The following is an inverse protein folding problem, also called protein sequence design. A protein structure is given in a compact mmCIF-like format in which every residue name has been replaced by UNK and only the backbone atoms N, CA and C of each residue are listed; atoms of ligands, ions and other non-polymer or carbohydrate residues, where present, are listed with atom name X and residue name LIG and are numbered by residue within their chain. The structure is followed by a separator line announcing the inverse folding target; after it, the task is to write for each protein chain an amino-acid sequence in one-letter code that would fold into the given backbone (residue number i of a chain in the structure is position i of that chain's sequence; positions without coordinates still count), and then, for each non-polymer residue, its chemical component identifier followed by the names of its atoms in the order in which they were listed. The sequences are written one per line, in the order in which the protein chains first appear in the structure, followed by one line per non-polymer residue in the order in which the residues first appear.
data_IF_575486562951
#
_entry.id   IF_575486562951
#
_cell.length_a   1.000
_cell.length_b   1.000
_cell.length_c   1.000
_cell.angle_alpha   90.00
_cell.angle_beta   90.00
_cell.angle_gamma   90.00
#
_symmetry.space_group_name_H-M   'P 1'
#
loop_
_entity.id
_entity.type
_entity.pdbx_description
1 polymer ?
#
# COMPACT_ATOMS: atom_id res chain seq x y z
N UNK A 1 -15.70 71.19 30.18
CA UNK A 1 -15.82 71.58 29.34
C UNK A 1 -16.24 70.20 28.19
N UNK A 2 -17.05 69.79 28.26
CA UNK A 2 -17.76 68.74 27.67
C UNK A 2 -17.25 68.42 26.41
N UNK A 3 -16.66 67.71 25.50
CA UNK A 3 -16.71 66.79 24.16
C UNK A 3 -16.68 65.67 24.23
N UNK A 4 -17.67 64.36 24.06
CA UNK A 4 -18.45 64.10 22.87
C UNK A 4 -17.43 63.27 22.37
N UNK A 5 -17.97 62.02 22.39
CA UNK A 5 -18.06 60.84 21.11
C UNK A 5 -16.52 59.96 20.18
N UNK A 6 -16.73 59.09 19.28
CA UNK A 6 -17.38 58.29 20.01
C UNK A 6 -16.28 56.94 19.35
N UNK A 7 -16.68 55.19 19.81
CA UNK A 7 -16.11 54.41 19.31
C UNK A 7 -16.07 53.72 17.61
N UNK A 8 -15.50 53.16 17.22
CA UNK A 8 -15.28 52.90 15.97
C UNK A 8 -15.82 51.50 15.96
N UNK A 9 -16.73 51.11 14.60
CA UNK A 9 -18.04 50.15 14.42
C UNK A 9 -16.89 48.49 14.05
N UNK A 10 -17.35 47.33 14.70
CA UNK A 10 -17.62 46.05 14.05
C UNK A 10 -18.22 46.07 12.93
N UNK A 11 -17.92 45.01 12.19
CA UNK A 11 -18.39 45.48 10.38
C UNK A 11 -19.60 43.87 10.41
N UNK A 12 -21.05 44.37 10.00
CA UNK A 12 -22.42 43.91 10.33
C UNK A 12 -21.84 42.29 9.61
N UNK A 13 -22.76 41.14 10.42
CA UNK A 13 -23.17 40.14 10.16
C UNK A 13 -23.92 39.42 9.87
N UNK A 14 -24.36 39.36 8.14
CA UNK A 14 -25.44 38.92 7.03
C UNK A 14 -26.01 37.53 7.64
N UNK A 15 -27.61 38.15 8.16
CA UNK A 15 -28.03 37.00 7.94
C UNK A 15 -28.52 36.40 6.73
N UNK A 16 -28.12 35.52 6.41
CA UNK A 16 -29.00 35.41 4.81
C UNK A 16 -29.77 34.21 5.11
N UNK A 17 -31.20 35.06 5.40
CA UNK A 17 -31.93 33.89 4.79
C UNK A 17 -32.44 32.40 4.31
N UNK A 18 -32.65 31.81 5.01
CA UNK A 18 -33.16 30.43 4.78
C UNK A 18 -34.46 30.60 3.51
N UNK A 19 -33.93 30.56 2.37
CA UNK A 19 -35.33 30.07 1.05
C UNK A 19 -35.48 28.50 1.00
N UNK A 20 -37.00 28.55 1.86
CA UNK A 20 -37.27 27.06 1.33
C UNK A 20 -37.69 26.66 -0.02
N UNK A 21 -37.18 25.77 -0.65
CA UNK A 21 -37.31 25.14 -1.65
C UNK A 21 -38.69 24.61 -1.85
N UNK A 22 -40.04 24.54 -2.44
CA UNK A 22 -41.03 23.47 -2.60
C UNK A 22 -40.23 22.70 -3.62
N UNK A 23 -40.74 21.66 -2.28
CA UNK A 23 -40.89 19.78 -2.83
C UNK A 23 -42.05 20.00 -3.74
N UNK A 24 -41.59 19.74 -5.17
CA UNK A 24 -42.18 19.36 -6.03
C UNK A 24 -42.52 17.79 -6.44
N UNK A 25 -43.05 17.38 -5.70
CA UNK A 25 -43.92 16.13 -6.36
C UNK A 25 -44.67 15.47 -7.66
N UNK A 26 -43.67 15.10 -8.62
CA UNK A 26 -44.49 14.76 -9.57
C UNK A 26 -44.66 13.47 -9.47
N UNK A 27 -46.18 12.51 -9.50
CA UNK A 27 -45.91 11.25 -10.19
C UNK A 27 -46.89 10.88 -10.97
N UNK A 28 -45.41 10.63 -12.01
CA UNK A 28 -46.27 9.75 -13.52
C UNK A 28 -44.99 9.61 -14.39
N UNK A 29 -44.12 8.73 -14.47
CA UNK A 29 -43.55 8.35 -15.40
C UNK A 29 -42.70 7.00 -14.80
N UNK A 30 -43.14 6.24 -14.34
CA UNK A 30 -43.02 4.32 -14.28
C UNK A 30 -43.53 3.88 -14.92
N UNK A 31 -42.69 3.73 -16.57
CA UNK A 31 -43.12 2.66 -17.15
C UNK A 31 -41.86 3.13 -18.28
N UNK A 32 -40.42 2.21 -18.55
CA UNK A 32 -40.08 2.18 -19.91
C UNK A 32 -38.19 2.07 -19.45
N UNK A 33 -38.23 1.17 -18.81
CA UNK A 33 -36.40 0.72 -18.67
C UNK A 33 -36.73 -1.42 -18.88
N UNK A 34 -37.64 -1.76 -20.32
CA UNK A 34 -37.54 -2.88 -20.22
C UNK A 34 -36.12 -2.45 -21.52
N UNK A 35 -34.91 -3.20 -20.81
CA UNK A 35 -33.93 -3.98 -21.38
C UNK A 35 -32.73 -3.55 -20.35
N UNK A 36 -32.48 -4.56 -19.68
CA UNK A 36 -31.02 -4.28 -18.86
C UNK A 36 -29.95 -4.92 -19.72
N UNK A 37 -28.96 -3.73 -20.27
CA UNK A 37 -27.99 -4.52 -21.30
C UNK A 37 -27.22 -5.00 -20.46
N UNK A 38 -26.78 -6.12 -20.70
CA UNK A 38 -25.39 -7.09 -20.02
C UNK A 38 -24.25 -5.71 -20.30
N UNK A 39 -23.95 -5.09 -19.80
CA UNK A 39 -22.77 -3.99 -19.84
C UNK A 39 -21.59 -4.84 -19.67
N UNK A 40 -20.83 -5.25 -20.36
CA UNK A 40 -19.51 -5.82 -20.45
C UNK A 40 -18.40 -5.35 -19.89
N UNK A 41 -18.31 -5.77 -18.16
CA UNK A 41 -17.46 -5.03 -17.12
C UNK A 41 -15.83 -4.99 -18.25
N UNK A 42 -15.67 -3.50 -18.34
CA UNK A 42 -14.83 -2.72 -19.11
C UNK A 42 -13.30 -3.67 -18.31
N UNK A 43 -12.14 -3.93 -19.29
CA UNK A 43 -11.43 -4.91 -18.43
C UNK A 43 -10.11 -4.25 -17.79
N UNK A 44 -10.83 -2.76 -17.95
CA UNK A 44 -9.84 -1.52 -17.51
C UNK A 44 -9.62 -1.75 -15.66
N UNK A 45 -8.62 -2.09 -14.62
CA UNK A 45 -8.50 -2.70 -13.76
C UNK A 45 -9.10 -0.73 -12.91
N UNK A 46 -9.70 -1.08 -12.01
CA UNK A 46 -9.93 0.24 -11.37
C UNK A 46 -9.21 1.35 -10.54
N UNK A 47 -8.70 2.50 -10.53
CA UNK A 47 -7.93 2.43 -9.59
C UNK A 47 -8.20 2.24 -8.16
N UNK A 48 -7.62 2.52 -7.38
CA UNK A 48 -7.68 2.12 -5.63
C UNK A 48 -7.89 3.80 -4.96
N UNK A 49 -9.15 3.87 -4.49
CA UNK A 49 -9.42 4.63 -3.23
C UNK A 49 -8.46 4.92 -2.46
N UNK A 50 -7.86 6.09 -1.61
CA UNK A 50 -6.82 6.60 -0.89
C UNK A 50 -7.51 5.66 0.08
N UNK A 51 -8.32 5.47 0.89
CA UNK A 51 -8.21 4.63 1.80
C UNK A 51 -7.93 2.93 1.48
N UNK A 52 -8.10 2.52 0.48
CA UNK A 52 -8.09 0.76 -0.17
C UNK A 52 -6.75 0.81 -0.12
N UNK A 53 -5.75 2.06 -1.20
CA UNK A 53 -4.55 1.69 -0.83
C UNK A 53 -3.71 1.91 -0.03
N UNK A 54 -4.19 2.28 1.13
CA UNK A 54 -3.41 2.05 2.87
C UNK A 54 -3.88 0.86 3.17
N UNK A 55 -4.95 0.63 3.08
CA UNK A 55 -5.37 -1.19 3.52
C UNK A 55 -4.29 -2.09 2.80
N UNK A 56 -4.17 -2.09 1.36
CA UNK A 56 -3.62 -2.76 0.62
C UNK A 56 -1.90 -2.80 0.87
N UNK A 57 -1.38 -1.36 0.81
CA UNK A 57 -0.40 -1.22 1.91
C UNK A 57 -0.15 -2.10 2.89
N UNK A 58 -1.21 -1.69 3.92
CA UNK A 58 -0.53 -2.39 5.39
C UNK A 58 -0.79 -3.90 5.49
N UNK A 59 -1.84 -4.65 4.41
CA UNK A 59 -1.73 -6.26 4.15
C UNK A 59 -0.69 -6.50 3.79
N UNK A 60 0.30 -5.85 2.77
CA UNK A 60 1.67 -6.26 1.81
C UNK A 60 2.87 -6.07 3.37
N UNK A 61 2.78 -5.61 4.18
CA UNK A 61 3.40 -5.92 5.54
C UNK A 61 3.10 -6.72 6.61
N UNK A 62 1.75 -6.57 6.93
CA UNK A 62 1.19 -8.00 7.87
C UNK A 62 1.71 -9.56 7.62
N UNK A 63 1.78 -9.29 5.69
CA UNK A 63 1.62 -10.56 5.28
C UNK A 63 3.32 -11.04 5.12
N UNK A 64 4.06 -9.86 5.31
CA UNK A 64 5.20 -10.14 5.41
C UNK A 64 5.74 -11.51 6.63
N UNK A 65 4.63 -11.40 7.34
CA UNK A 65 5.44 -12.60 8.55
C UNK A 65 5.25 -13.80 7.82
N UNK A 66 4.47 -14.28 6.81
CA UNK A 66 4.45 -15.60 6.24
C UNK A 66 5.87 -15.74 5.24
N UNK A 67 6.14 -15.09 4.86
CA UNK A 67 7.53 -14.14 4.11
C UNK A 67 6.99 -13.74 2.83
N UNK A 68 7.93 -13.68 1.68
CA UNK A 68 7.74 -12.48 0.82
C UNK A 68 6.75 -12.92 -0.57
N UNK A 69 6.08 -13.94 -0.19
CA UNK A 69 5.09 -14.48 -1.10
C UNK A 69 3.92 -12.91 -1.20
N UNK A 70 3.35 -12.69 -0.44
CA UNK A 70 1.88 -12.22 0.34
C UNK A 70 2.43 -10.70 -0.06
N UNK A 71 3.47 -10.34 -0.12
CA UNK A 71 3.78 -8.64 -0.43
C UNK A 71 4.41 -8.47 -1.92
N UNK A 72 4.59 -9.65 -2.62
CA UNK A 72 4.77 -9.64 -4.00
C UNK A 72 3.67 -9.78 -4.30
N UNK A 73 2.72 -10.90 -4.41
CA UNK A 73 1.29 -10.66 -4.99
C UNK A 73 0.64 -9.78 -4.92
N UNK A 74 0.92 -9.21 -3.55
CA UNK A 74 -0.07 -7.24 -3.37
C UNK A 74 0.84 -6.43 -4.13
N UNK A 75 2.07 -6.58 -4.82
CA UNK A 75 2.70 -5.63 -5.76
C UNK A 75 2.10 -5.98 -6.84
N UNK A 76 1.82 -7.38 -7.65
CA UNK A 76 2.23 -7.54 -8.51
C UNK A 76 0.44 -7.29 -8.75
N UNK A 77 -0.68 -7.44 -8.03
CA UNK A 77 -1.97 -7.49 -8.43
C UNK A 77 -2.73 -5.76 -8.36
N UNK A 78 -1.78 -4.81 -7.63
CA UNK A 78 -2.04 -3.16 -7.37
C UNK A 78 -1.26 -2.27 -7.86
N UNK A 79 -0.26 -3.11 -8.65
CA UNK A 79 0.83 -2.02 -9.70
C UNK A 79 0.26 -1.37 -10.19
N UNK A 80 0.66 0.12 -10.82
CA UNK A 80 0.04 1.38 -11.44
C UNK A 80 -2.18 1.37 -10.79
N UNK A 81 -2.45 0.70 -9.86
CA UNK A 81 -3.95 1.30 -9.52
C UNK A 81 -3.32 2.11 -8.10
N UNK A 82 -2.76 1.81 -7.33
CA UNK A 82 -2.18 2.69 -5.74
C UNK A 82 -0.77 2.91 -5.45
N UNK A 83 -0.82 4.08 -5.95
CA UNK A 83 0.76 4.44 -5.71
C UNK A 83 1.99 4.34 -4.32
N UNK A 84 0.63 4.08 -3.14
CA UNK A 84 1.14 3.99 -1.64
C UNK A 84 1.27 2.46 -1.87
N UNK A 85 0.00 1.55 -2.17
CA UNK A 85 0.59 0.12 -2.20
C UNK A 85 1.69 -0.02 -3.17
N UNK A 86 1.75 0.11 -4.21
CA UNK A 86 2.94 -0.05 -5.31
C UNK A 86 4.06 0.24 -4.44
N UNK A 87 4.46 1.42 -3.93
CA UNK A 87 5.81 1.54 -3.41
C UNK A 87 5.99 0.27 -2.25
N UNK A 88 5.02 0.58 -1.16
CA UNK A 88 5.35 -0.18 0.38
C UNK A 88 5.20 -1.44 0.30
N UNK A 89 4.19 -2.31 -0.55
CA UNK A 89 4.26 -3.50 -1.10
C UNK A 89 6.06 -3.94 -1.85
N UNK A 90 6.44 -3.03 -2.50
CA UNK A 90 7.89 -3.34 -2.92
C UNK A 90 8.61 -3.61 -1.95
N UNK A 91 8.58 -2.27 -0.80
CA UNK A 91 9.49 -2.77 0.15
C UNK A 91 9.43 -3.41 0.89
N UNK A 92 8.18 -4.09 1.17
CA UNK A 92 7.96 -5.13 2.53
C UNK A 92 7.82 -6.50 1.66
N UNK A 93 8.22 -6.54 0.19
CA UNK A 93 9.03 -7.30 -0.34
C UNK A 93 10.17 -7.88 -0.32
N UNK A 94 10.43 -6.53 -0.54
CA UNK A 94 12.39 -6.51 -0.90
C UNK A 94 13.17 -6.63 0.35
N UNK A 95 12.17 -6.47 1.83
CA UNK A 95 12.51 -6.68 3.30
C UNK A 95 12.77 -8.17 3.67
N UNK A 96 11.30 -8.79 3.27
CA UNK A 96 11.13 -10.08 4.11
C UNK A 96 12.22 -11.13 2.79
N UNK A 97 12.16 -10.59 1.51
CA UNK A 97 12.99 -11.72 0.63
C UNK A 97 14.36 -12.54 1.26
N UNK A 98 15.23 -11.27 1.80
CA UNK A 98 16.47 -12.07 2.69
C UNK A 98 16.10 -12.92 3.98
N UNK A 99 15.12 -12.34 5.04
CA UNK A 99 15.34 -13.11 5.97
C UNK A 99 14.41 -14.56 5.48
N UNK A 100 13.38 -14.42 4.54
CA UNK A 100 12.70 -15.48 3.96
C UNK A 100 13.79 -16.90 3.60
N UNK A 101 14.73 -16.35 2.86
CA UNK A 101 16.00 -17.08 2.07
C UNK A 101 16.68 -17.86 3.59
N UNK A 102 16.96 -16.99 4.38
CA UNK A 102 17.73 -17.97 5.82
C UNK A 102 17.08 -18.62 6.04
N UNK A 103 15.75 -18.24 6.55
CA UNK A 103 14.10 -19.41 7.17
C UNK A 103 14.12 -20.74 6.08
N UNK A 104 14.28 -20.23 5.18
CA UNK A 104 14.10 -21.55 4.30
C UNK A 104 15.45 -22.43 4.64
N UNK A 105 16.83 -21.92 3.79
CA UNK A 105 17.86 -22.24 4.65
C UNK A 105 18.72 -23.23 5.25
N UNK A 106 17.75 -22.82 6.26
CA UNK A 106 17.79 -23.11 8.11
C UNK A 106 17.15 -24.28 8.44
N UNK A 107 15.82 -24.53 7.61
CA UNK A 107 15.13 -25.46 8.16
C UNK A 107 15.36 -26.63 6.73
N UNK A 108 15.34 -26.18 5.81
CA UNK A 108 16.36 -27.43 4.81
C UNK A 108 17.53 -27.92 5.53
N UNK A 109 18.43 -27.24 6.03
CA UNK A 109 19.91 -27.73 7.37
C UNK A 109 19.64 -28.12 8.63
N UNK A 110 18.57 -27.90 9.34
CA UNK A 110 18.40 -28.28 10.15
C UNK A 110 18.30 -30.11 10.85
N UNK A 111 17.99 -30.45 9.50
CA UNK A 111 18.06 -31.84 9.76
C UNK A 111 19.72 -32.90 9.51
N UNK A 112 20.52 -32.26 9.36
CA UNK A 112 21.94 -32.39 9.55
C UNK A 112 22.51 -32.51 10.71
N UNK A 113 22.82 -33.75 11.19
CA UNK A 113 23.62 -34.30 12.40
C UNK A 113 24.91 -33.39 12.86
N UNK A 114 24.82 -33.29 14.18
CA UNK A 114 25.89 -31.91 15.18
C UNK A 114 25.49 -30.70 14.83
N UNK A 115 25.59 -30.53 13.81
CA UNK A 115 25.42 -28.64 13.27
C UNK A 115 23.85 -28.41 12.85
N UNK A 116 22.88 -28.92 12.44
CA UNK A 116 21.40 -28.63 12.50
C UNK A 116 20.67 -27.72 13.55
N UNK A 117 21.31 -27.86 14.68
CA UNK A 117 20.64 -27.15 15.56
C UNK A 117 20.90 -25.39 15.27
N UNK A 118 22.32 -25.37 15.04
CA UNK A 118 22.30 -24.00 14.57
C UNK A 118 22.06 -23.17 13.33
N UNK A 119 21.32 -24.35 12.57
CA UNK A 119 20.79 -23.45 11.66
C UNK A 119 19.08 -23.70 11.53
N UNK A 120 18.97 -24.20 12.57
CA UNK A 120 17.40 -24.55 13.13
C UNK A 120 17.28 -22.86 14.35
N UNK A 121 18.34 -22.64 15.15
CA UNK A 121 18.38 -21.20 15.48
C UNK A 121 18.52 -19.91 14.61
N UNK A 122 19.11 -19.99 13.84
CA UNK A 122 19.20 -19.35 12.75
C UNK A 122 18.03 -18.88 12.31
N UNK A 123 17.09 -19.94 11.39
CA UNK A 123 16.41 -19.46 10.76
C UNK A 123 15.03 -19.34 11.64
N UNK A 124 15.16 -19.77 13.59
CA UNK A 124 14.01 -19.11 14.40
C UNK A 124 14.44 -17.68 14.71
N UNK A 125 15.45 -17.27 14.68
CA UNK A 125 15.84 -15.68 14.50
C UNK A 125 15.64 -15.13 13.53
N UNK A 126 16.05 -15.22 11.65
CA UNK A 126 15.45 -14.39 11.04
C UNK A 126 14.37 -14.59 10.73
N UNK A 127 13.59 -15.69 11.46
CA UNK A 127 11.98 -15.48 11.17
C UNK A 127 11.39 -14.39 12.03
N UNK A 128 11.91 -14.39 13.56
CA UNK A 128 11.49 -13.43 14.38
C UNK A 128 12.02 -11.90 13.99
N UNK A 129 12.66 -11.82 13.07
CA UNK A 129 13.87 -10.58 12.45
C UNK A 129 12.40 -10.01 11.49
N UNK A 130 11.90 -10.98 10.59
CA UNK A 130 10.72 -10.76 9.46
C UNK A 130 9.62 -10.30 10.37
N UNK A 131 9.27 -11.19 11.60
CA UNK A 131 7.77 -10.71 11.76
C UNK A 131 7.87 -9.74 12.61
N UNK A 132 8.48 -9.26 13.72
CA UNK A 132 8.61 -8.22 13.93
C UNK A 132 8.43 -6.80 12.76
N UNK A 133 10.00 -7.06 11.86
CA UNK A 133 10.14 -5.89 11.42
C UNK A 133 8.64 -5.75 10.37
N UNK A 134 7.83 -6.74 9.92
CA UNK A 134 6.80 -6.63 9.07
C UNK A 134 5.69 -6.37 10.20
N UNK A 135 5.41 -6.84 11.31
CA UNK A 135 4.38 -6.05 12.00
C UNK A 135 4.75 -4.21 12.44
N UNK A 136 5.84 -4.13 12.71
CA UNK A 136 6.71 -2.74 12.75
C UNK A 136 5.93 -2.10 12.09
N UNK A 137 6.36 -2.05 10.50
CA UNK A 137 5.87 -1.61 9.32
C UNK A 137 4.51 -1.53 8.99
N UNK A 138 3.57 -3.05 9.10
CA UNK A 138 2.54 -2.96 8.75
C UNK A 138 1.17 -1.94 9.69
N UNK A 139 2.20 -1.71 11.19
CA UNK A 139 1.49 -0.99 12.26
C UNK A 139 1.91 0.96 11.62
N UNK A 140 2.75 0.94 10.90
CA UNK A 140 3.09 2.63 10.49
C UNK A 140 2.63 2.81 9.30
N UNK A 141 2.53 1.67 8.12
CA UNK A 141 1.71 2.09 7.03
C UNK A 141 0.23 2.02 7.10
N UNK A 142 -0.35 1.34 8.13
CA UNK A 142 -1.73 1.80 8.22
C UNK A 142 -2.05 3.14 9.07
N UNK A 143 -1.42 3.56 9.70
CA UNK A 143 -1.29 5.24 9.97
C UNK A 143 -1.08 5.98 9.02
N UNK A 144 -0.88 5.92 7.89
CA UNK A 144 -0.60 6.49 6.60
C UNK A 144 1.03 6.97 6.54
N UNK A 145 1.90 6.90 7.52
CA UNK A 145 3.48 6.84 7.10
C UNK A 145 3.92 5.82 6.06
N UNK A 146 4.70 6.42 5.02
CA UNK A 146 5.92 5.40 4.69
C UNK A 146 6.82 4.52 5.42
N UNK A 147 6.68 3.65 5.23
CA UNK A 147 7.84 2.70 5.94
C UNK A 147 8.84 2.11 5.34
N UNK A 148 10.13 2.86 5.58
CA UNK A 148 11.51 2.46 5.49
C UNK A 148 11.80 1.37 6.16
N UNK A 149 12.52 -0.13 5.62
CA UNK A 149 13.40 -1.08 6.30
C UNK A 149 14.59 -0.62 6.57
N UNK A 150 15.40 -0.47 7.73
CA UNK A 150 16.78 0.05 7.90
C UNK A 150 17.36 -1.10 7.46
N UNK A 151 17.10 -2.26 7.44
CA UNK A 151 17.67 -3.56 6.75
C UNK A 151 16.93 -3.73 5.10
N UNK A 152 16.40 -2.95 4.54
CA UNK A 152 15.94 -3.11 3.34
C UNK A 152 17.33 -3.73 1.94
N UNK A 153 17.53 -5.09 1.83
CA UNK A 153 18.86 -5.41 0.70
C UNK A 153 18.58 -4.89 -0.53
N UNK A 154 17.65 -4.41 -0.83
CA UNK A 154 16.93 -3.83 -2.36
C UNK A 154 17.84 -4.82 -3.52
N UNK A 155 17.87 -5.79 -3.10
CA UNK A 155 18.02 -6.90 -3.79
C UNK A 155 17.77 -6.90 -5.13
N UNK A 156 16.31 -6.74 -5.45
CA UNK A 156 15.94 -7.15 -6.68
C UNK A 156 15.81 -5.82 -7.38
N UNK A 157 16.32 -4.65 -7.01
CA UNK A 157 16.60 -3.42 -8.01
C UNK A 157 18.31 -3.82 -8.41
N UNK A 158 19.07 -4.03 -7.44
CA UNK A 158 20.69 -4.40 -7.95
C UNK A 158 20.11 -5.28 -8.65
N UNK A 159 19.53 -6.66 -8.88
CA UNK A 159 19.41 -7.59 -9.70
C UNK A 159 19.20 -7.44 -11.34
N UNK A 160 17.93 -6.20 -11.34
CA UNK A 160 17.45 -5.79 -12.28
C UNK A 160 17.99 -4.71 -13.24
N UNK A 161 18.57 -3.88 -12.35
CA UNK A 161 19.89 -2.97 -13.29
C UNK A 161 20.75 -3.69 -14.06
N UNK A 162 21.54 -4.95 -13.27
CA UNK A 162 22.38 -5.44 -13.61
C UNK A 162 21.71 -6.74 -15.18
N UNK A 163 20.66 -6.89 -15.45
CA UNK A 163 20.32 -7.39 -16.38
C UNK A 163 20.40 -6.58 -17.56
N UNK A 164 19.61 -5.45 -17.14
CA UNK A 164 19.28 -4.05 -18.33
C UNK A 164 20.72 -3.33 -18.59
N UNK A 165 21.73 -3.36 -18.07
CA UNK A 165 23.14 -3.65 -18.32
C UNK A 165 23.82 -4.46 -19.19
N UNK A 166 23.38 -5.82 -19.23
CA UNK A 166 23.41 -7.02 -20.34
C UNK A 166 22.99 -6.57 -20.89
N UNK A 167 21.56 -6.28 -21.04
CA UNK A 167 20.89 -6.42 -22.36
C UNK A 167 21.23 -5.21 -23.28
N UNK A 168 21.32 -4.08 -23.01
CA UNK A 168 22.38 -2.84 -23.38
C UNK A 168 23.68 -3.38 -24.09
N UNK A 169 24.36 -4.01 -23.72
CA UNK A 169 25.92 -4.00 -24.16
C UNK A 169 25.85 -5.23 -25.12
N UNK A 170 24.23 -6.17 -25.58
CA UNK A 170 24.13 -6.76 -26.62
C UNK A 170 23.37 -5.96 -27.25
N UNK A 171 22.63 -5.41 -27.03
CA UNK A 171 21.95 -4.25 -28.36
C UNK A 171 23.34 -3.68 -29.35
N UNK A 172 24.01 -3.10 -28.65
CA UNK A 172 25.19 -2.33 -28.91
C UNK A 172 26.41 -3.16 -29.50
N UNK A 173 26.26 -4.47 -29.41
CA UNK A 173 27.13 -5.03 -30.21
C UNK A 173 26.45 -5.91 -31.75
N UNK A 174 25.31 -5.82 -31.76
CA UNK A 174 24.99 -6.03 -33.00
C UNK A 174 23.96 -4.91 -34.19
#
# INVERSE_FOLDING_TARGET
MVVSHPPSAAPPRSHRRRTSVPVQTDPRSSRDNAGAPFEGLSPVAQPLTVTEDHQWATLAHFGGVIGFLPSFLVHRVFRGRGPFTEQESMEAMNFTLLPTLVVVTGILLAPVPFIGWFFALAAAAAWLLLAVGSLIGGVRVNRGEPHLYRFNTRLYDRLVERLRERSRGRAARG
#
